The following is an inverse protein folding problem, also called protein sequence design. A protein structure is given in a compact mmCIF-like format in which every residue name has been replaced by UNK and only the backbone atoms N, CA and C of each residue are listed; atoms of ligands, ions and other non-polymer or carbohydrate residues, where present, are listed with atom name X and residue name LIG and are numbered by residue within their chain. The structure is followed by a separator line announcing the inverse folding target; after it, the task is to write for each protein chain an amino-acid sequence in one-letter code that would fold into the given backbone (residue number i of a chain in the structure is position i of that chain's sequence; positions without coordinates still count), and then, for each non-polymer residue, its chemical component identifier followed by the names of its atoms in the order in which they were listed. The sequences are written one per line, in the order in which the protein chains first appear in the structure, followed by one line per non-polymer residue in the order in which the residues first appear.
data_IF_384542078868
#
_entry.id   IF_384542078868
#
_cell.length_a   1.000
_cell.length_b   1.000
_cell.length_c   1.000
_cell.angle_alpha   90.00
_cell.angle_beta   90.00
_cell.angle_gamma   90.00
#
_symmetry.space_group_name_H-M   'P 1'
#
loop_
_entity.id
_entity.type
_entity.pdbx_description
1 polymer ?
#
# COMPACT_ATOMS: atom_id res chain seq x y z
N UNK A 1 20.25 18.14 7.48
CA UNK A 1 21.42 17.64 7.71
C UNK A 1 22.47 17.81 6.73
N UNK A 2 24.05 17.53 6.95
CA UNK A 2 24.98 17.82 6.28
C UNK A 2 25.37 16.40 5.60
N UNK A 3 25.63 16.12 4.56
CA UNK A 3 25.82 14.84 4.43
C UNK A 3 27.79 14.22 4.92
N UNK A 4 28.20 15.89 4.18
CA UNK A 4 29.82 15.96 4.37
C UNK A 4 29.81 15.22 6.33
N UNK A 5 29.09 15.97 7.18
CA UNK A 5 29.31 16.23 8.46
C UNK A 5 29.13 14.60 8.62
N UNK A 6 28.33 13.61 8.16
CA UNK A 6 27.54 12.54 8.59
C UNK A 6 28.93 11.33 8.44
N UNK A 7 29.62 11.99 7.04
CA UNK A 7 30.90 10.76 6.62
C UNK A 7 31.88 10.83 7.66
N UNK A 8 32.35 12.05 8.02
CA UNK A 8 33.14 12.20 8.97
C UNK A 8 32.58 11.53 10.07
N UNK A 9 31.72 11.62 11.16
CA UNK A 9 31.31 10.98 11.95
C UNK A 9 31.41 9.59 12.10
N UNK A 10 31.01 8.67 10.48
CA UNK A 10 30.97 7.47 10.20
C UNK A 10 32.55 7.35 10.61
N UNK A 11 33.53 7.78 10.08
CA UNK A 11 34.82 7.26 9.56
C UNK A 11 35.47 7.72 11.02
N UNK A 12 34.93 8.36 11.82
CA UNK A 12 35.49 8.20 13.15
C UNK A 12 35.07 6.96 14.14
N UNK A 13 34.27 6.36 13.91
CA UNK A 13 34.07 5.40 14.62
C UNK A 13 34.98 4.04 14.52
N UNK A 14 34.39 3.10 15.18
CA UNK A 14 35.53 1.74 15.24
C UNK A 14 34.99 1.31 14.17
N UNK A 15 35.77 0.46 13.52
CA UNK A 15 35.64 -0.53 12.30
C UNK A 15 34.13 -1.21 12.84
N UNK A 16 34.06 -2.29 13.78
CA UNK A 16 32.52 -2.90 14.16
C UNK A 16 31.48 -2.14 14.27
N UNK A 17 31.71 -0.89 14.33
CA UNK A 17 30.41 0.43 14.38
C UNK A 17 30.17 0.73 12.67
N UNK A 18 31.36 0.82 12.19
CA UNK A 18 31.36 1.31 10.58
C UNK A 18 30.46 -0.02 9.67
N UNK A 19 31.13 -1.46 10.54
CA UNK A 19 30.43 -2.37 9.44
C UNK A 19 28.66 -2.80 9.95
N UNK A 20 28.50 -2.46 10.92
CA UNK A 20 26.63 -2.25 11.04
C UNK A 20 26.04 -0.87 10.61
N UNK A 21 27.08 0.02 10.30
CA UNK A 21 26.01 0.99 9.11
C UNK A 21 25.98 0.19 7.93
N UNK A 22 26.99 0.17 7.54
CA UNK A 22 27.37 -0.85 5.75
C UNK A 22 26.26 -2.05 5.84
N UNK A 23 25.65 -2.27 6.72
CA UNK A 23 25.00 -3.29 7.01
C UNK A 23 23.61 -3.07 6.95
N UNK A 24 22.73 -2.01 7.99
CA UNK A 24 21.86 -1.57 8.04
C UNK A 24 21.78 -0.80 6.11
N UNK A 25 22.84 -0.34 5.48
CA UNK A 25 22.66 0.65 4.10
C UNK A 25 22.39 -0.45 3.69
N UNK A 26 22.86 -1.61 3.51
CA UNK A 26 22.61 -2.72 2.28
C UNK A 26 21.09 -2.95 2.79
N UNK A 27 20.81 -3.32 3.91
CA UNK A 27 19.35 -3.60 4.32
C UNK A 27 18.24 -3.03 3.98
N UNK A 28 18.32 -1.43 4.01
CA UNK A 28 16.94 -0.49 3.37
C UNK A 28 17.71 -0.37 1.93
N UNK A 29 18.54 -0.83 1.17
CA UNK A 29 18.73 -0.68 0.09
C UNK A 29 17.54 -1.77 -0.79
N UNK A 30 17.94 -3.06 0.05
CA UNK A 30 17.31 -4.53 -0.52
C UNK A 30 15.84 -4.15 -0.54
N UNK A 31 15.55 -3.20 0.51
CA UNK A 31 13.94 -3.19 0.96
C UNK A 31 13.36 -2.22 0.05
N UNK A 32 13.78 -1.11 -0.47
CA UNK A 32 13.48 -0.14 -1.56
C UNK A 32 13.27 -0.17 -2.71
N UNK A 33 14.26 -1.71 -3.19
CA UNK A 33 14.34 -2.00 -4.56
C UNK A 33 13.36 -3.33 -4.52
N UNK A 34 13.01 -4.27 -3.57
CA UNK A 34 12.23 -4.91 -3.52
C UNK A 34 10.54 -4.42 -3.83
N UNK A 35 10.27 -3.22 -2.64
CA UNK A 35 9.22 -2.24 -3.07
C UNK A 35 8.99 -1.38 -4.28
N UNK A 36 9.92 -1.29 -4.85
CA UNK A 36 9.99 -0.41 -6.22
C UNK A 36 9.36 -1.90 -7.39
N UNK A 37 9.97 -3.03 -7.35
CA UNK A 37 9.63 -3.86 -7.64
C UNK A 37 7.89 -4.08 -8.27
N UNK A 38 7.65 -4.33 -6.65
CA UNK A 38 6.51 -4.55 -6.29
C UNK A 38 4.91 -3.52 -6.74
N UNK A 39 5.57 -1.91 -7.05
CA UNK A 39 4.98 -0.70 -7.30
C UNK A 39 4.63 -1.08 -9.02
N UNK A 40 5.32 -1.86 -9.79
CA UNK A 40 5.17 -1.91 -11.35
C UNK A 40 4.51 -2.93 -11.70
N UNK A 41 4.43 -4.37 -11.15
CA UNK A 41 3.06 -5.12 -11.33
C UNK A 41 1.65 -4.46 -10.42
N UNK A 42 1.62 -3.41 -10.41
CA UNK A 42 -0.07 -3.40 -9.75
C UNK A 42 -0.64 -2.80 -10.32
N UNK A 43 -0.80 -2.26 -11.68
CA UNK A 43 -1.29 -1.24 -12.60
C UNK A 43 -2.31 -2.11 -13.23
N UNK A 44 -2.94 -3.24 -13.50
CA UNK A 44 -3.92 -4.05 -13.54
C UNK A 44 -4.15 -4.97 -13.08
N UNK A 45 -4.44 -5.24 -11.66
CA UNK A 45 -4.95 -6.12 -10.97
C UNK A 45 -6.44 -6.34 -11.02
N UNK A 46 -6.47 -7.98 -11.56
CA UNK A 46 -7.52 -8.11 -12.63
C UNK A 46 -8.91 -8.40 -11.29
N UNK A 47 -9.82 -7.53 -11.15
CA UNK A 47 -10.66 -7.29 -10.19
C UNK A 47 -11.62 -8.32 -10.60
N UNK A 48 -11.39 -8.95 -12.10
CA UNK A 48 -12.81 -10.00 -12.45
C UNK A 48 -13.36 -11.16 -11.41
N UNK A 49 -12.09 -11.67 -10.58
CA UNK A 49 -12.04 -12.75 -9.69
C UNK A 49 -12.56 -12.38 -8.42
N UNK A 50 -13.13 -11.17 -8.00
CA UNK A 50 -13.72 -10.06 -6.90
C UNK A 50 -15.09 -10.03 -7.52
N UNK A 51 -15.66 -10.52 -8.73
CA UNK A 51 -16.86 -10.21 -9.40
C UNK A 51 -17.67 -11.27 -8.72
N UNK A 52 -17.97 -10.81 -7.71
CA UNK A 52 -18.72 -12.00 -6.78
C UNK A 52 -18.79 -12.29 -5.32
N UNK A 53 -17.78 -11.58 -4.60
CA UNK A 53 -17.53 -11.34 -3.35
C UNK A 53 -17.83 -10.15 -2.67
N UNK A 54 -18.73 -9.51 -3.41
CA UNK A 54 -19.75 -8.48 -2.42
C UNK A 54 -20.58 -9.13 -1.69
N UNK A 55 -20.61 -8.76 -0.13
CA UNK A 55 -21.73 -9.42 0.78
C UNK A 55 -23.20 -8.40 0.76
N UNK A 56 -23.90 -9.28 -0.38
CA UNK A 56 -25.03 -8.41 -0.58
C UNK A 56 -26.10 -9.25 0.59
N UNK A 57 -26.79 -8.06 0.59
CA UNK A 57 -28.08 -8.48 1.62
C UNK A 57 -28.97 -9.85 1.38
N UNK A 58 -28.90 -10.60 2.02
CA UNK A 58 -29.16 -12.14 2.34
C UNK A 58 -30.46 -12.45 1.17
N UNK A 59 -31.16 -11.26 1.43
CA UNK A 59 -32.51 -11.44 0.44
C UNK A 59 -32.65 -10.17 -0.93
N UNK A 60 -31.67 -9.78 -1.41
CA UNK A 60 -31.54 -8.85 -1.87
C UNK A 60 -31.71 -9.23 -3.49
N UNK A 61 -32.32 -10.85 -4.22
CA UNK A 61 -32.51 -11.51 -5.07
C UNK A 61 -34.22 -10.93 -5.01
N UNK A 62 -34.82 -10.54 -4.20
CA UNK A 62 -36.24 -10.90 -3.22
C UNK A 62 -36.22 -9.51 -3.35
N UNK A 63 -36.07 -8.80 -3.23
CA UNK A 63 -35.95 -7.12 -2.63
C UNK A 63 -35.45 -6.10 -3.23
N UNK A 64 -34.80 -6.36 -4.30
CA UNK A 64 -33.47 -5.51 -5.38
C UNK A 64 -34.70 -4.43 -5.61
N UNK A 65 -35.68 -4.10 -5.88
CA UNK A 65 -36.12 -2.88 -5.79
C UNK A 65 -36.21 -1.64 -4.89
N UNK A 66 -36.40 -2.67 -4.09
CA UNK A 66 -36.67 -1.78 -2.63
C UNK A 66 -35.12 -1.50 -2.11
N UNK A 67 -34.58 -1.71 -2.24
CA UNK A 67 -32.67 -1.57 -2.34
C UNK A 67 -32.21 -0.44 -3.20
N UNK A 68 -32.77 -0.49 -4.24
CA UNK A 68 -32.42 0.20 -5.90
C UNK A 68 -33.14 1.87 -5.57
N UNK A 69 -34.49 1.87 -4.78
CA UNK A 69 -35.28 2.89 -4.45
C UNK A 69 -34.70 3.54 -3.35
N UNK A 70 -34.47 2.82 -2.44
CA UNK A 70 -33.57 3.71 -1.36
C UNK A 70 -32.60 4.11 -1.53
N UNK A 71 -31.33 3.03 -2.10
CA UNK A 71 -29.95 3.97 -2.27
C UNK A 71 -29.74 4.99 -3.42
N UNK A 72 -30.75 4.57 -4.70
CA UNK A 72 -31.18 6.02 -5.25
C UNK A 72 -31.24 7.69 -4.30
N UNK A 73 -32.27 7.74 -3.74
CA UNK A 73 -33.26 8.05 -2.75
C UNK A 73 -31.97 8.86 -2.14
N UNK A 74 -31.23 8.12 -1.14
CA UNK A 74 -30.03 8.27 -0.38
C UNK A 74 -28.97 9.43 -1.26
N UNK A 75 -28.47 8.74 -2.36
CA UNK A 75 -27.64 9.34 -2.96
C UNK A 75 -27.93 10.39 -3.47
N UNK A 76 -29.30 10.09 -4.14
CA UNK A 76 -29.37 11.98 -5.12
C UNK A 76 -30.58 12.39 -4.82
N UNK A 77 -31.53 11.90 -3.86
CA UNK A 77 -32.52 12.99 -3.33
C UNK A 77 -31.82 14.02 -2.74
N UNK A 78 -30.74 14.63 -2.57
CA UNK A 78 -30.22 16.06 -2.16
C UNK A 78 -31.18 17.10 -2.50
N UNK A 79 -32.77 17.26 -2.47
CA UNK A 79 -33.18 18.32 -2.19
C UNK A 79 -33.06 19.33 -1.01
#
# INVERSE_FOLDING_TARGET
MNLNTIQQDIASLPPDAQQIIVELVEVLKKRYLQNQQKSSENSLQDWSDFIGCIEAETDLSKNHKNYLDRELNQKYDHS
#
